data_IF_517664425401
#
_entry.id   IF_517664425401
#
_cell.length_a   1.000
_cell.length_b   1.000
_cell.length_c   1.000
_cell.angle_alpha   90.00
_cell.angle_beta   90.00
_cell.angle_gamma   90.00
#
_symmetry.space_group_name_H-M   'P 1'
#
loop_
_entity.id
_entity.type
_entity.pdbx_description
1 polymer ?
#
# COMPACT_ATOMS: atom_id res chain seq x y z
N UNK A 1 -28.12 -32.22 42.05
CA UNK A 1 -27.07 -31.40 41.63
C UNK A 1 -26.67 -30.99 40.48
N UNK A 2 -27.63 -30.00 39.80
CA UNK A 2 -26.70 -30.08 38.29
C UNK A 2 -26.12 -28.89 37.96
N UNK A 3 -24.82 -29.05 37.29
CA UNK A 3 -23.60 -28.18 37.42
C UNK A 3 -24.66 -27.78 36.24
N UNK A 4 -24.28 -26.30 35.96
CA UNK A 4 -24.83 -25.39 34.41
C UNK A 4 -23.09 -25.18 33.88
N UNK A 5 -22.78 -25.50 33.11
CA UNK A 5 -21.57 -25.16 32.46
C UNK A 5 -22.24 -23.97 31.75
N UNK A 6 -22.18 -22.65 31.58
CA UNK A 6 -21.90 -21.25 30.74
C UNK A 6 -21.09 -21.72 30.02
N UNK A 7 -21.48 -22.06 28.69
CA UNK A 7 -20.89 -21.59 27.22
C UNK A 7 -20.76 -20.00 27.13
N UNK A 8 -19.81 -19.57 27.59
CA UNK A 8 -19.19 -18.14 26.99
C UNK A 8 -19.08 -17.93 25.52
N UNK A 9 -20.15 -18.03 24.81
CA UNK A 9 -19.95 -17.73 23.36
C UNK A 9 -18.87 -16.34 23.56
N UNK A 10 -17.86 -16.55 23.33
CA UNK A 10 -16.67 -15.66 22.57
C UNK A 10 -17.57 -15.26 21.22
N UNK A 11 -17.97 -14.60 20.87
CA UNK A 11 -18.25 -13.89 19.37
C UNK A 11 -17.13 -12.90 19.04
N UNK A 12 -16.06 -13.90 18.23
CA UNK A 12 -15.00 -13.51 17.91
C UNK A 12 -15.49 -12.32 16.97
N UNK A 13 -15.77 -10.83 17.40
CA UNK A 13 -15.55 -9.74 16.88
C UNK A 13 -14.41 -9.55 15.45
N UNK A 14 -14.72 -10.14 14.42
CA UNK A 14 -14.03 -9.95 12.78
C UNK A 14 -13.30 -8.18 13.27
N UNK A 15 -12.04 -7.91 13.59
CA UNK A 15 -11.76 -6.78 13.50
C UNK A 15 -11.68 -6.57 11.85
N UNK A 16 -13.24 -5.62 12.10
CA UNK A 16 -12.87 -4.46 10.79
C UNK A 16 -11.81 -3.79 10.20
N UNK A 17 -10.60 -3.90 9.94
CA UNK A 17 -9.26 -3.56 10.08
C UNK A 17 -9.52 -2.35 9.37
N UNK A 18 -9.34 -1.33 10.19
CA UNK A 18 -9.22 0.32 9.65
C UNK A 18 -8.32 0.50 9.01
N UNK A 19 -8.50 0.80 7.88
CA UNK A 19 -7.56 1.77 6.74
C UNK A 19 -6.41 2.68 7.96
N UNK A 20 -4.96 2.67 7.36
CA UNK A 20 -4.33 3.53 7.75
C UNK A 20 -4.65 4.90 7.76
N UNK A 21 -5.49 5.34 6.42
CA UNK A 21 -6.19 6.01 6.41
C UNK A 21 -7.51 5.98 6.30
N UNK A 22 -8.03 7.86 6.29
CA UNK A 22 -9.54 7.22 5.82
C UNK A 22 -10.08 7.61 4.36
N UNK A 23 -10.14 6.31 3.43
CA UNK A 23 -11.09 6.11 2.51
C UNK A 23 -11.86 6.92 1.70
N UNK A 24 -11.84 6.90 0.13
CA UNK A 24 -13.15 7.44 -0.28
C UNK A 24 -14.01 6.00 -0.35
N UNK A 25 -15.47 6.17 -0.45
CA UNK A 25 -16.21 5.40 0.14
C UNK A 25 -15.87 3.96 -0.90
N UNK A 26 -16.04 3.81 -2.18
CA UNK A 26 -15.55 2.81 -3.09
C UNK A 26 -14.15 2.25 -3.03
N UNK A 27 -13.35 2.91 -1.98
CA UNK A 27 -11.60 2.24 -1.81
C UNK A 27 -11.81 1.42 -0.67
N UNK A 28 -11.02 0.50 -1.07
CA UNK A 28 -10.52 -0.07 -2.03
C UNK A 28 -11.78 -0.76 -3.13
N UNK A 29 -11.42 -1.13 -4.18
CA UNK A 29 -12.33 -2.02 -4.89
C UNK A 29 -12.89 -3.34 -4.72
N UNK A 30 -13.62 -3.17 -4.75
CA UNK A 30 -14.59 -4.84 -3.95
C UNK A 30 -13.95 -6.02 -4.43
N UNK A 31 -13.34 -5.57 -5.98
CA UNK A 31 -12.61 -7.03 -6.72
C UNK A 31 -11.01 -6.16 -7.04
N UNK A 32 -10.37 -7.06 -5.69
CA UNK A 32 -8.85 -6.63 -5.77
C UNK A 32 -8.19 -8.08 -6.81
N UNK A 33 -7.09 -7.15 -7.57
CA UNK A 33 -6.13 -8.44 -8.22
C UNK A 33 -5.47 -8.28 -6.90
N UNK A 34 -4.87 -9.65 -6.69
CA UNK A 34 -3.70 -9.71 -5.88
C UNK A 34 -2.25 -9.30 -6.94
N UNK A 35 -1.30 -9.36 -6.35
CA UNK A 35 0.08 -8.88 -7.12
C UNK A 35 0.57 -10.64 -7.20
N UNK A 36 1.01 -10.89 -8.09
CA UNK A 36 1.77 -12.54 -8.01
C UNK A 36 3.36 -12.47 -7.84
N UNK A 37 3.62 -11.50 -6.89
CA UNK A 37 4.86 -11.44 -6.47
C UNK A 37 5.29 -11.24 -5.55
N UNK A 38 6.43 -11.46 -4.45
CA UNK A 38 6.18 -11.41 -3.18
C UNK A 38 7.36 -10.10 -2.63
N UNK A 39 7.74 -9.54 -3.60
CA UNK A 39 8.71 -8.29 -3.49
C UNK A 39 7.98 -7.27 -4.60
N UNK A 40 7.40 -6.40 -4.22
CA UNK A 40 6.98 -4.86 -5.12
C UNK A 40 7.89 -3.79 -4.77
N UNK A 41 7.77 -2.42 -5.62
CA UNK A 41 8.66 -2.00 -5.19
C UNK A 41 8.45 0.00 -5.23
N UNK A 42 8.52 0.37 -4.27
CA UNK A 42 8.12 1.88 -4.17
C UNK A 42 9.38 2.77 -4.40
N UNK A 43 9.03 3.82 -5.62
CA UNK A 43 9.85 4.68 -5.67
C UNK A 43 10.14 6.11 -4.77
N UNK A 44 10.90 6.23 -4.35
CA UNK A 44 11.94 7.10 -3.45
C UNK A 44 12.72 8.30 -4.03
N UNK A 45 12.80 9.83 -3.35
CA UNK A 45 13.71 11.03 -4.07
C UNK A 45 14.74 11.02 -3.28
N UNK A 46 15.06 9.70 -2.02
CA UNK A 46 16.48 9.55 -1.41
C UNK A 46 16.55 8.02 -0.99
N UNK A 47 17.80 8.41 -0.93
CA UNK A 47 18.16 6.66 -0.28
C UNK A 47 17.81 6.42 1.07
N UNK A 48 17.44 6.90 2.01
CA UNK A 48 17.07 7.29 3.10
C UNK A 48 15.28 7.01 2.79
N UNK A 49 14.30 6.29 3.73
CA UNK A 49 12.76 7.02 3.42
C UNK A 49 12.53 6.81 4.87
N UNK A 50 11.12 7.85 4.58
CA UNK A 50 10.61 7.04 6.40
C UNK A 50 8.98 7.02 6.36
N UNK A 51 8.49 7.29 6.98
CA UNK A 51 6.61 7.15 7.30
C UNK A 51 6.21 7.54 6.05
N UNK A 52 6.89 8.90 5.55
CA UNK A 52 5.93 9.66 4.90
C UNK A 52 5.93 9.54 3.19
N UNK A 53 6.97 8.61 3.01
CA UNK A 53 7.17 8.04 1.63
C UNK A 53 6.15 7.03 1.61
N UNK A 54 4.98 6.42 2.45
CA UNK A 54 4.60 5.38 2.72
C UNK A 54 2.92 6.06 3.04
N UNK A 55 2.55 7.58 2.73
CA UNK A 55 1.65 8.36 2.51
C UNK A 55 1.17 8.13 1.00
N UNK A 56 -0.43 7.91 1.34
CA UNK A 56 -0.83 8.51 0.00
C UNK A 56 -0.64 9.85 -0.15
N UNK A 57 -0.79 10.05 -1.77
CA UNK A 57 -1.11 11.63 -2.37
C UNK A 57 -1.99 11.95 -2.08
N UNK A 58 -3.20 11.99 -1.25
CA UNK A 58 -4.75 12.44 -0.80
C UNK A 58 -4.02 12.84 0.28
N UNK A 59 -3.19 12.11 1.28
CA UNK A 59 -2.62 12.76 2.63
C UNK A 59 -2.11 13.51 2.79
N UNK A 60 -1.26 13.77 1.36
CA UNK A 60 0.37 14.27 1.31
C UNK A 60 -1.02 16.16 1.17
N UNK A 61 -1.69 16.02 -0.16
CA UNK A 61 -1.97 17.15 -0.92
C UNK A 61 -3.91 16.53 -0.26
N UNK A 62 -4.69 17.12 0.77
CA UNK A 62 -5.72 16.67 0.34
C UNK A 62 -6.56 17.83 -0.18
N UNK A 63 -6.25 18.44 -0.46
CA UNK A 63 -6.83 19.81 -1.44
C UNK A 63 -6.88 19.20 -3.13
N UNK A 64 -5.41 18.08 -3.12
CA UNK A 64 -5.62 18.04 -4.72
C UNK A 64 -6.67 17.35 -5.16
N UNK A 65 -7.24 17.67 -6.48
CA UNK A 65 -8.46 16.98 -7.33
C UNK A 65 -7.70 15.35 -7.86
N UNK A 66 -7.83 14.80 -7.55
CA UNK A 66 -7.51 13.59 -8.38
C UNK A 66 -8.95 13.42 -9.22
N UNK A 67 -8.39 12.74 -10.44
CA UNK A 67 -9.21 12.12 -11.29
C UNK A 67 -10.08 10.62 -10.55
N UNK A 68 -9.20 10.13 -10.13
CA UNK A 68 -9.46 8.56 -9.44
C UNK A 68 -8.89 9.20 -8.30
N UNK A 69 -9.83 9.24 -7.37
CA UNK A 69 -9.28 9.39 -5.70
C UNK A 69 -9.28 8.19 -4.66
N UNK A 70 -9.67 6.97 -5.44
CA UNK A 70 -9.14 5.48 -5.05
C UNK A 70 -7.85 5.23 -5.14
N UNK A 71 -7.13 5.42 -6.47
CA UNK A 71 -5.67 5.59 -6.56
C UNK A 71 -4.97 6.38 -6.15
N UNK A 72 -5.53 8.22 -5.85
CA UNK A 72 -4.83 8.89 -5.13
C UNK A 72 -4.76 8.42 -3.57
N UNK A 73 -5.87 7.78 -2.78
CA UNK A 73 -5.20 7.64 -1.63
C UNK A 73 -5.00 6.33 -0.73
N UNK A 74 -3.64 5.79 -2.41
CA UNK A 74 -3.11 4.45 -2.27
C UNK A 74 -1.76 4.87 -2.10
N UNK A 75 -0.81 4.10 -1.59
CA UNK A 75 0.63 4.48 -2.30
C UNK A 75 1.22 3.24 -3.11
N UNK A 76 1.47 3.75 -4.19
CA UNK A 76 1.54 3.69 -5.45
C UNK A 76 2.92 2.59 -5.27
N UNK A 77 3.18 1.44 -6.02
CA UNK A 77 3.74 0.29 -6.20
C UNK A 77 3.90 -0.02 -7.25
N UNK A 78 5.82 -0.49 -8.35
CA UNK A 78 5.43 -1.53 -9.17
C UNK A 78 6.46 -2.81 -8.99
N UNK A 79 5.26 -3.91 -9.65
CA UNK A 79 6.25 -5.29 -9.94
C UNK A 79 7.30 -5.87 -9.86
N UNK A 80 8.03 -5.01 -10.17
CA UNK A 80 9.99 -5.58 -10.39
C UNK A 80 10.41 -3.98 -10.27
N UNK A 81 11.79 -4.30 -10.23
CA UNK A 81 12.71 -3.57 -10.03
C UNK A 81 13.01 -2.93 -11.38
N UNK A 82 13.02 -3.66 -12.72
CA UNK A 82 13.29 -2.90 -14.02
C UNK A 82 12.15 -2.16 -14.05
N UNK A 83 10.56 -2.16 -14.01
CA UNK A 83 9.19 -1.22 -14.63
C UNK A 83 9.64 -0.43 -13.09
N UNK A 84 10.11 -0.48 -12.21
CA UNK A 84 10.62 0.67 -11.42
C UNK A 84 11.64 1.89 -12.04
N UNK A 85 12.64 1.06 -12.89
CA UNK A 85 13.44 1.80 -13.54
C UNK A 85 13.25 2.42 -14.36
N UNK A 86 11.89 1.84 -15.49
CA UNK A 86 11.33 2.14 -16.20
C UNK A 86 10.29 3.18 -16.22
N UNK A 87 9.66 2.96 -14.99
CA UNK A 87 8.77 3.93 -14.68
C UNK A 87 9.40 5.44 -14.36
N UNK A 88 11.15 5.88 -14.23
CA UNK A 88 11.28 6.78 -13.85
C UNK A 88 12.25 7.49 -15.15
N UNK A 89 11.74 6.77 -16.11
CA UNK A 89 12.59 7.16 -17.14
C UNK A 89 11.54 7.91 -18.04
N UNK A 90 9.74 7.19 -17.77
CA UNK A 90 8.92 8.34 -18.41
C UNK A 90 8.97 9.79 -18.30
N UNK A 91 8.39 10.46 -18.95
CA UNK A 91 8.29 12.13 -19.52
C UNK A 91 7.63 12.37 -17.94
N UNK A 92 6.62 11.91 -17.49
CA UNK A 92 5.82 12.64 -16.54
C UNK A 92 6.61 12.68 -15.17
N UNK A 93 7.28 10.98 -14.94
CA UNK A 93 7.78 11.20 -13.98
C UNK A 93 9.19 11.06 -13.51
N UNK A 94 10.17 11.42 -14.97
CA UNK A 94 11.73 12.24 -15.12
C UNK A 94 11.23 13.42 -13.78
N UNK A 95 10.38 14.23 -13.72
CA UNK A 95 9.85 15.80 -13.46
C UNK A 95 9.79 15.41 -11.90
N UNK A 96 9.68 14.40 -11.38
CA UNK A 96 9.57 13.59 -9.84
C UNK A 96 10.73 13.59 -8.86
N UNK A 97 12.00 13.50 -9.47
CA UNK A 97 13.21 13.07 -9.05
C UNK A 97 13.46 12.01 -8.04
N UNK A 98 12.64 10.64 -8.86
CA UNK A 98 12.92 9.58 -8.09
C UNK A 98 14.33 8.96 -8.31
N UNK A 99 15.21 8.99 -7.33
CA UNK A 99 16.50 8.41 -7.41
C UNK A 99 16.77 6.74 -7.03
N UNK A 100 15.94 6.42 -6.14
CA UNK A 100 16.07 5.38 -5.44
C UNK A 100 14.46 4.68 -5.40
N UNK A 101 14.88 3.18 -5.26
CA UNK A 101 13.42 2.54 -5.08
C UNK A 101 13.56 1.41 -3.92
N UNK A 102 12.73 1.27 -2.78
CA UNK A 102 12.83 0.19 -1.69
C UNK A 102 11.68 -1.22 -2.03
N UNK A 103 12.47 -2.11 -1.94
CA UNK A 103 11.74 -3.07 -1.61
C UNK A 103 10.08 -3.24 -0.47
N UNK A 104 8.92 -3.31 -1.12
CA UNK A 104 7.93 -3.68 -0.02
C UNK A 104 7.83 -5.12 -0.36
N UNK A 105 7.91 -5.94 0.70
CA UNK A 105 7.15 -7.49 0.36
C UNK A 105 5.61 -6.87 1.05
N UNK A 106 4.86 -8.31 -0.56
CA UNK A 106 3.96 -8.61 0.04
C UNK A 106 2.94 -9.27 1.24
N UNK A 107 2.21 -8.39 1.76
CA UNK A 107 1.59 -9.54 2.77
C UNK A 107 0.18 -8.94 2.70
N UNK A 108 -0.70 -10.44 2.78
CA UNK A 108 -2.33 -9.41 2.89
C UNK A 108 -2.47 -9.56 3.81
N UNK A 109 -1.99 -9.66 5.16
CA UNK A 109 -2.34 -9.08 6.59
C UNK A 109 -2.67 -7.73 6.26
N UNK A 110 -1.09 -7.10 6.17
CA UNK A 110 -0.85 -5.55 5.90
C UNK A 110 -1.72 -4.32 5.59
N UNK A 111 -2.68 -4.81 4.61
CA UNK A 111 -3.52 -4.25 3.71
C UNK A 111 -4.50 -4.94 2.72
N UNK A 112 -5.28 -3.67 1.51
CA UNK A 112 -5.61 -4.34 0.39
C UNK A 112 -4.77 -4.23 -0.61
N UNK A 113 -4.58 -5.10 -1.14
CA UNK A 113 -3.35 -5.08 -2.68
C UNK A 113 -4.07 -4.89 -4.03
N UNK A 114 -4.29 -3.97 -4.64
CA UNK A 114 -4.86 -4.23 -6.42
C UNK A 114 -3.86 -3.78 -6.98
N UNK A 115 -3.46 -4.76 -7.99
CA UNK A 115 -2.74 -4.97 -9.50
C UNK A 115 -3.46 -3.91 -10.21
N UNK A 116 -3.82 -2.91 -10.31
CA UNK A 116 -4.42 -2.00 -11.72
C UNK A 116 -3.95 -2.70 -12.78
N UNK A 117 -2.58 -2.43 -12.99
CA UNK A 117 -2.31 -2.75 -14.03
C UNK A 117 -0.81 -3.76 -14.32
N UNK A 118 -0.52 -4.30 -15.12
CA UNK A 118 0.75 -5.46 -15.09
C UNK A 118 1.92 -4.62 -14.44
N UNK A 119 2.19 -3.14 -14.68
CA UNK A 119 3.45 -2.17 -13.81
C UNK A 119 3.08 -1.50 -12.57
N UNK A 120 1.50 -1.63 -12.04
CA UNK A 120 1.21 -0.73 -11.04
C UNK A 120 0.25 -1.42 -10.36
N UNK A 121 0.59 -1.14 -9.11
CA UNK A 121 -0.08 -1.70 -7.72
C UNK A 121 -0.10 -0.48 -6.84
N UNK A 122 -1.55 -0.58 -6.54
CA UNK A 122 -2.24 -0.19 -5.14
C UNK A 122 -2.30 -0.95 -4.25
N UNK A 123 -1.49 -0.08 -3.05
CA UNK A 123 -1.73 -0.49 -1.67
C UNK A 123 -2.32 0.56 -0.43
N UNK A 124 -3.44 0.02 -0.04
CA UNK A 124 -3.85 0.19 1.15
C UNK A 124 -3.80 -0.23 2.33
N UNK A 125 -3.03 0.07 3.37
CA UNK A 125 -2.46 -0.64 4.33
C UNK A 125 -3.45 -0.31 5.09
N UNK A 126 -3.95 -1.03 6.25
CA UNK A 126 -4.26 -1.11 7.21
C UNK A 126 -3.95 -0.46 8.47
N UNK A 127 -4.52 -0.29 9.30
CA UNK A 127 -4.32 0.26 10.71
C UNK A 127 -2.84 -0.27 11.58
N UNK A 128 -2.13 0.69 12.17
CA UNK A 128 -1.38 -0.38 12.61
C UNK A 128 0.01 -1.04 11.92
N UNK A 129 -0.03 -0.35 10.80
CA UNK A 129 1.43 -0.67 9.71
C UNK A 129 2.28 -0.41 9.47
N UNK A 130 3.25 -0.83 9.83
CA UNK A 130 4.76 -0.26 10.14
C UNK A 130 5.76 -0.88 9.10
N UNK A 131 5.35 0.58 7.93
CA UNK A 131 6.10 0.37 6.82
C UNK A 131 7.79 -0.54 7.12
N UNK A 132 8.65 -0.09 8.42
CA UNK A 132 9.72 -0.94 8.81
C UNK A 132 10.05 -2.17 8.60
N UNK A 133 8.88 -2.72 8.64
CA UNK A 133 8.42 -4.47 8.79
C UNK A 133 8.59 -4.88 7.78
N UNK A 134 7.91 -4.01 6.57
CA UNK A 134 7.70 -4.61 5.07
C UNK A 134 8.74 -4.14 4.21
N UNK A 135 9.22 -2.91 4.60
CA UNK A 135 10.53 -2.03 3.87
C UNK A 135 12.07 -3.45 3.66
N UNK A 136 12.33 -3.83 2.70
CA UNK A 136 13.90 -4.85 2.40
C UNK A 136 15.07 -3.73 1.95
N UNK A 137 15.18 -3.68 1.11
CA UNK A 137 16.34 -3.45 0.08
C UNK A 137 16.15 -1.59 -0.31
N UNK A 138 17.14 -1.47 -0.56
CA UNK A 138 17.09 -0.19 -1.27
C UNK A 138 18.14 0.31 -2.43
N UNK A 139 17.11 0.08 -3.73
CA UNK A 139 18.08 0.34 -4.60
C UNK A 139 18.24 1.75 -5.91
N UNK A 140 19.59 2.10 -6.19
CA UNK A 140 19.30 3.21 -6.72
C UNK A 140 18.81 2.94 -8.10
N UNK A 141 18.22 4.15 -9.25
CA UNK A 141 17.22 3.78 -10.49
C UNK A 141 17.62 4.40 -11.50
#
# INVERSE_FOLDING_TARGET
>A
MNMVNMEVKVSVKTIASAYHETLPGSCPPADVVKPQTDTLWRLLQSQAFSDADFKSELLKDPTRKFRDPCGGASISLVPTFEQAVAAVKSPVMRKKNFTHAVAVRYDEKAGAWHLDKPTHCHFWPYFGFDHKVLAGEVRAL
#
